data_IF_171053194780
#
_entry.id   IF_171053194780
#
_cell.length_a   1.000
_cell.length_b   1.000
_cell.length_c   1.000
_cell.angle_alpha   90.00
_cell.angle_beta   90.00
_cell.angle_gamma   90.00
#
_symmetry.space_group_name_H-M   'P 1'
#
loop_
_entity.id
_entity.type
_entity.pdbx_description
1 polymer ?
#
# COMPACT_ATOMS: atom_id res chain seq x y z
N UNK A 1 -54.23 -56.48 8.02
CA UNK A 1 -55.44 -56.84 8.79
C UNK A 1 -55.07 -57.58 10.18
N UNK A 2 -55.73 -57.30 11.34
CA UNK A 2 -56.78 -55.76 11.89
C UNK A 2 -56.33 -55.20 12.25
N UNK A 3 -56.99 -53.50 12.30
CA UNK A 3 -58.39 -53.19 12.05
C UNK A 3 -58.33 -52.96 13.86
N UNK A 4 -58.37 -51.76 14.22
CA UNK A 4 -59.50 -50.70 14.44
C UNK A 4 -58.96 -50.44 16.20
N UNK A 5 -59.39 -49.60 16.77
CA UNK A 5 -60.23 -48.18 16.35
C UNK A 5 -59.95 -47.46 18.03
N UNK A 6 -59.51 -46.25 17.13
CA UNK A 6 -60.55 -44.76 17.72
C UNK A 6 -60.01 -44.51 19.36
N UNK A 7 -60.81 -42.58 18.76
CA UNK A 7 -60.96 -41.85 19.99
C UNK A 7 -59.87 -40.93 20.83
N UNK A 8 -59.72 -39.76 21.13
CA UNK A 8 -60.39 -38.92 20.83
C UNK A 8 -60.05 -37.09 21.60
N UNK A 9 -59.89 -36.43 21.43
CA UNK A 9 -60.09 -34.99 21.96
C UNK A 9 -59.55 -34.05 21.27
N UNK A 10 -60.30 -33.45 20.13
CA UNK A 10 -60.50 -31.68 20.25
C UNK A 10 -60.66 -30.96 21.27
N UNK A 11 -60.19 -29.45 21.81
CA UNK A 11 -60.77 -28.98 22.47
C UNK A 11 -60.30 -27.72 21.93
N UNK A 12 -61.07 -26.70 20.98
CA UNK A 12 -61.87 -25.77 21.08
C UNK A 12 -60.45 -24.49 21.29
N UNK A 13 -60.63 -23.40 20.31
CA UNK A 13 -60.65 -22.31 19.54
C UNK A 13 -61.14 -21.25 20.88
N UNK A 14 -60.23 -20.47 21.44
CA UNK A 14 -60.17 -18.70 21.17
C UNK A 14 -59.01 -17.62 21.68
N UNK A 15 -58.70 -16.97 20.59
CA UNK A 15 -59.51 -15.78 20.39
C UNK A 15 -59.12 -14.60 20.94
N UNK A 16 -57.90 -14.08 20.59
CA UNK A 16 -57.61 -12.88 21.53
C UNK A 16 -56.93 -11.67 20.77
N UNK A 17 -56.51 -10.73 19.79
CA UNK A 17 -55.59 -9.93 19.74
C UNK A 17 -54.91 -9.32 21.18
N UNK A 18 -53.58 -9.08 21.05
CA UNK A 18 -53.20 -7.97 21.59
C UNK A 18 -52.17 -7.16 20.46
N UNK A 19 -52.67 -6.40 19.92
CA UNK A 19 -52.03 -4.93 19.42
C UNK A 19 -51.95 -4.24 20.81
N UNK A 20 -50.48 -3.52 20.25
CA UNK A 20 -50.33 -1.89 20.87
C UNK A 20 -49.53 -2.09 22.09
N UNK A 21 -47.83 -1.42 22.00
CA UNK A 21 -47.04 -1.37 22.73
C UNK A 21 -45.98 -0.88 22.35
N UNK A 22 -46.37 0.51 21.37
CA UNK A 22 -45.38 1.59 21.14
C UNK A 22 -44.61 2.38 21.93
N UNK A 23 -43.43 2.20 22.45
CA UNK A 23 -42.66 2.72 23.25
C UNK A 23 -41.91 3.33 22.43
N UNK A 24 -42.26 4.42 22.00
CA UNK A 24 -41.74 5.85 20.86
C UNK A 24 -40.75 6.58 22.41
N UNK A 25 -39.48 6.45 22.78
CA UNK A 25 -39.04 7.28 23.07
C UNK A 25 -38.32 7.93 22.13
N UNK A 26 -39.17 9.03 22.55
CA UNK A 26 -39.16 10.09 21.95
C UNK A 26 -37.40 10.93 22.14
N UNK A 27 -36.37 10.87 21.71
CA UNK A 27 -34.96 11.47 21.90
C UNK A 27 -35.08 12.78 21.37
N UNK A 28 -34.93 13.95 22.35
CA UNK A 28 -35.50 15.34 21.47
C UNK A 28 -33.97 15.51 20.77
N UNK A 29 -35.00 15.48 19.47
CA UNK A 29 -34.47 16.02 18.39
C UNK A 29 -33.83 17.84 18.94
N UNK A 30 -32.27 17.46 19.55
CA UNK A 30 -31.53 19.22 19.76
C UNK A 30 -30.69 19.52 18.50
N UNK A 31 -31.80 20.35 17.94
CA UNK A 31 -31.34 20.90 17.14
C UNK A 31 -30.05 22.02 16.95
N UNK A 32 -28.89 21.25 17.14
CA UNK A 32 -28.01 22.66 17.52
C UNK A 32 -27.83 23.52 16.12
N UNK A 33 -28.52 24.32 16.35
CA UNK A 33 -28.56 25.47 14.96
C UNK A 33 -26.66 26.21 14.54
N UNK A 34 -26.42 25.73 13.48
CA UNK A 34 -25.35 26.35 12.68
C UNK A 34 -25.18 27.42 12.89
N UNK A 35 -24.93 28.28 13.58
CA UNK A 35 -24.15 29.91 13.37
C UNK A 35 -23.25 29.92 12.93
N UNK A 36 -23.32 29.90 11.49
CA UNK A 36 -22.02 30.29 10.44
C UNK A 36 -21.79 31.98 10.96
N UNK A 37 -21.13 32.13 11.32
CA UNK A 37 -19.65 33.54 11.81
C UNK A 37 -19.17 33.73 11.13
N UNK A 38 -19.59 34.51 9.87
CA UNK A 38 -18.49 34.88 8.86
C UNK A 38 -17.92 36.02 9.57
N UNK A 39 -16.36 35.56 9.75
CA UNK A 39 -15.57 36.25 10.35
C UNK A 39 -14.67 37.37 9.21
N UNK A 40 -14.97 38.43 8.97
CA UNK A 40 -14.04 38.91 8.05
C UNK A 40 -12.64 39.78 9.37
N UNK A 41 -11.99 39.00 8.58
CA UNK A 41 -10.59 39.48 9.64
C UNK A 41 -9.96 39.79 8.64
N UNK A 42 -9.91 41.27 8.12
CA UNK A 42 -8.81 42.22 7.70
C UNK A 42 -7.43 42.09 8.50
N UNK A 43 -6.76 41.27 8.28
CA UNK A 43 -5.27 41.94 8.97
C UNK A 43 -4.22 41.87 8.36
N UNK A 44 -4.16 43.16 8.00
CA UNK A 44 -2.90 43.74 7.43
C UNK A 44 -1.57 43.40 8.58
N UNK A 45 -0.31 43.29 8.02
CA UNK A 45 0.76 43.90 8.12
C UNK A 45 2.14 42.91 8.81
N UNK A 46 2.88 43.37 8.23
CA UNK A 46 5.12 43.23 8.51
C UNK A 46 5.08 42.23 9.49
N UNK A 47 5.89 41.41 8.29
CA UNK A 47 6.98 41.97 7.46
C UNK A 47 8.20 41.40 8.62
N UNK A 48 9.22 40.82 8.47
CA UNK A 48 11.04 41.44 9.00
C UNK A 48 11.37 39.49 8.55
N UNK A 49 12.36 39.79 7.63
CA UNK A 49 12.76 38.20 7.05
C UNK A 49 14.12 38.72 7.97
N UNK A 50 14.79 37.43 8.34
CA UNK A 50 16.26 37.43 8.43
C UNK A 50 16.48 36.44 7.90
N UNK A 51 17.49 36.35 7.18
CA UNK A 51 18.51 35.17 6.29
C UNK A 51 19.81 35.72 7.01
N UNK A 52 20.11 34.69 7.46
CA UNK A 52 21.66 34.38 7.82
C UNK A 52 22.34 33.96 6.84
N UNK A 53 23.39 33.99 6.31
CA UNK A 53 24.40 33.60 5.61
C UNK A 53 25.66 33.62 6.19
N UNK A 54 26.36 32.46 6.04
CA UNK A 54 27.72 32.38 6.72
C UNK A 54 28.44 31.33 5.57
N UNK A 55 29.54 32.06 4.63
CA UNK A 55 30.63 31.44 3.94
C UNK A 55 31.49 32.24 5.05
N UNK A 56 32.43 31.00 5.04
CA UNK A 56 34.05 31.10 5.65
C UNK A 56 34.48 29.58 5.58
N UNK A 57 35.86 30.28 4.70
CA UNK A 57 36.33 28.99 4.39
C UNK A 57 37.39 28.57 5.31
N UNK A 58 38.42 26.99 5.24
CA UNK A 58 39.83 27.36 5.21
C UNK A 58 40.21 25.68 5.63
N UNK A 59 41.18 25.50 4.52
CA UNK A 59 41.61 24.12 3.90
C UNK A 59 43.38 24.28 5.07
N UNK A 60 43.55 22.91 5.21
CA UNK A 60 44.78 22.31 6.14
C UNK A 60 45.41 21.15 4.90
N UNK A 61 45.75 20.53 4.27
CA UNK A 61 46.55 19.28 3.58
C UNK A 61 47.72 18.96 4.64
N UNK A 62 47.88 17.72 4.36
CA UNK A 62 49.11 16.97 4.04
C UNK A 62 49.24 15.80 3.70
N UNK A 63 49.85 15.25 3.11
CA UNK A 63 50.58 13.93 2.26
C UNK A 63 50.63 12.75 3.85
N UNK A 64 50.89 12.26 3.47
CA UNK A 64 52.16 11.22 2.09
C UNK A 64 51.66 9.71 1.78
N UNK A 65 52.25 9.54 0.88
CA UNK A 65 52.56 8.47 -0.12
C UNK A 65 53.25 7.20 0.24
N UNK A 66 52.69 5.85 -0.11
CA UNK A 66 53.09 4.86 -0.19
C UNK A 66 51.91 3.47 -0.94
N UNK A 67 51.90 3.19 -2.13
CA UNK A 67 52.99 2.54 -2.66
C UNK A 67 52.33 1.31 -3.11
N UNK A 68 52.64 0.74 -5.35
CA UNK A 68 52.33 -0.14 -5.30
C UNK A 68 51.05 -1.04 -5.88
N UNK A 69 50.88 -0.68 -7.42
CA UNK A 69 50.04 -1.25 -7.91
C UNK A 69 49.85 -2.89 -7.99
N UNK A 70 48.50 -3.39 -8.59
CA UNK A 70 48.54 -4.82 -9.16
C UNK A 70 47.26 -4.84 -10.19
N UNK A 71 48.01 -5.45 -11.41
CA UNK A 71 46.88 -5.14 -12.46
C UNK A 71 45.37 -5.66 -12.92
N UNK A 72 44.85 -5.37 -13.54
CA UNK A 72 44.15 -6.49 -13.95
C UNK A 72 43.06 -7.90 -13.66
N UNK A 73 41.70 -7.31 -13.70
CA UNK A 73 40.98 -7.91 -14.65
C UNK A 73 39.67 -7.80 -14.42
N UNK A 74 39.26 -7.23 -15.67
CA UNK A 74 37.78 -6.59 -15.75
C UNK A 74 36.78 -7.54 -15.59
N UNK A 75 36.11 -7.51 -14.46
CA UNK A 75 34.31 -7.72 -14.13
C UNK A 75 33.62 -6.55 -14.20
N UNK A 76 33.74 -5.91 -15.15
CA UNK A 76 32.27 -5.50 -15.63
C UNK A 76 30.81 -6.52 -15.19
N UNK A 77 30.29 -5.90 -14.01
CA UNK A 77 29.17 -5.92 -13.23
C UNK A 77 28.20 -4.83 -12.97
N UNK A 78 28.17 -4.32 -14.21
CA UNK A 78 26.66 -3.12 -14.07
C UNK A 78 25.75 -4.69 -13.82
N UNK A 79 25.25 -3.88 -12.35
CA UNK A 79 23.86 -4.33 -11.64
C UNK A 79 23.64 -2.81 -11.31
N UNK A 80 23.15 -2.30 -12.08
CA UNK A 80 21.98 -1.73 -12.47
C UNK A 80 21.06 -2.10 -11.09
N UNK A 81 20.75 -1.10 -10.37
CA UNK A 81 19.54 -0.01 -9.66
C UNK A 81 19.51 0.97 -8.82
N UNK A 82 20.07 2.06 -8.52
CA UNK A 82 20.15 2.98 -7.26
C UNK A 82 18.82 3.14 -7.81
N UNK A 83 17.39 2.49 -7.63
CA UNK A 83 15.98 3.41 -7.50
C UNK A 83 16.56 4.14 -6.12
N UNK A 84 17.02 4.81 -6.06
CA UNK A 84 16.45 6.32 -5.28
C UNK A 84 15.51 7.51 -5.69
N UNK A 85 14.25 6.55 -5.60
CA UNK A 85 13.22 7.44 -5.74
C UNK A 85 12.85 7.83 -4.15
N UNK A 86 12.72 8.58 -3.78
CA UNK A 86 12.14 8.77 -2.51
C UNK A 86 10.52 7.93 -2.57
N UNK A 87 10.28 7.16 -1.68
CA UNK A 87 9.09 6.14 -1.37
C UNK A 87 9.24 5.78 -0.49
N UNK A 88 8.51 5.40 0.28
CA UNK A 88 8.53 4.37 1.68
C UNK A 88 9.04 2.74 0.91
N UNK A 89 10.47 2.42 1.83
CA UNK A 89 10.47 0.86 1.73
C UNK A 89 9.27 0.12 2.29
N UNK A 90 9.08 -0.58 0.97
CA UNK A 90 7.63 -1.58 1.23
C UNK A 90 8.40 -2.88 1.24
N UNK A 91 8.90 -3.95 2.01
CA UNK A 91 9.70 -5.29 2.00
C UNK A 91 8.50 -5.77 1.46
N UNK A 92 9.40 -6.25 0.13
CA UNK A 92 8.73 -7.02 -0.82
C UNK A 92 6.97 -7.49 -0.56
N UNK A 93 5.99 -6.41 -1.09
CA UNK A 93 4.05 -7.41 -0.90
C UNK A 93 3.83 -6.85 0.29
N UNK A 94 4.53 -6.89 1.36
CA UNK A 94 3.98 -6.47 2.97
C UNK A 94 3.47 -4.94 3.10
N UNK A 95 2.38 -4.50 3.61
CA UNK A 95 2.30 -2.84 4.33
C UNK A 95 1.81 -3.61 5.51
N UNK A 96 2.06 -3.26 6.71
CA UNK A 96 1.87 -3.15 8.21
C UNK A 96 1.00 -1.61 8.72
N UNK A 97 -0.10 -1.66 9.08
CA UNK A 97 -0.68 -0.85 9.80
C UNK A 97 -1.30 -0.91 11.27
N UNK A 98 -0.88 0.08 11.95
CA UNK A 98 -1.30 0.42 13.18
C UNK A 98 -2.80 0.20 13.29
N UNK A 99 -3.65 -0.82 13.56
CA UNK A 99 -5.01 -0.37 12.93
C UNK A 99 -5.83 0.40 13.80
N UNK A 100 -5.24 0.94 14.82
CA UNK A 100 -6.05 2.22 16.03
C UNK A 100 -5.25 3.99 15.66
N UNK A 101 -4.34 3.78 14.81
CA UNK A 101 -3.83 5.09 14.35
C UNK A 101 -5.00 5.83 14.04
N UNK A 102 -5.63 5.53 13.37
CA UNK A 102 -7.40 6.22 12.54
C UNK A 102 -7.48 7.24 13.69
N UNK A 103 -7.91 6.44 14.62
CA UNK A 103 -8.52 6.98 15.97
C UNK A 103 -8.02 8.97 16.44
N UNK A 104 -6.12 8.73 15.85
CA UNK A 104 -5.70 9.96 16.30
C UNK A 104 -5.50 10.79 14.95
N UNK A 105 -4.90 9.73 14.02
CA UNK A 105 -4.71 10.63 12.42
C UNK A 105 -5.42 10.34 11.72
N UNK A 106 -5.68 11.28 10.89
CA UNK A 106 -7.12 11.41 10.07
C UNK A 106 -5.94 10.64 8.51
N UNK A 107 -4.77 10.91 8.22
CA UNK A 107 -4.27 10.50 7.25
C UNK A 107 -3.84 8.63 7.40
N UNK A 108 -3.84 8.42 8.31
CA UNK A 108 -3.92 6.86 8.59
C UNK A 108 -4.93 6.42 7.89
N UNK A 109 -5.35 6.99 7.80
CA UNK A 109 -7.31 6.38 7.12
C UNK A 109 -7.17 5.86 6.12
N UNK A 110 -6.17 6.43 5.24
CA UNK A 110 -5.84 6.12 3.67
C UNK A 110 -4.61 5.63 3.10
N UNK A 111 -4.63 4.55 2.25
CA UNK A 111 -3.31 3.63 2.04
C UNK A 111 -3.44 3.34 0.26
N UNK A 112 -2.54 3.76 -0.76
CA UNK A 112 -2.72 3.16 -2.17
C UNK A 112 -1.65 2.27 -2.02
N UNK A 113 -1.48 2.30 -3.44
CA UNK A 113 -0.16 1.42 -4.06
C UNK A 113 -0.39 0.40 -4.11
N UNK A 114 -1.21 -0.78 -3.79
CA UNK A 114 -1.78 -1.80 -3.58
C UNK A 114 -2.09 -2.36 -5.14
N UNK A 115 -1.05 -3.73 -4.98
CA UNK A 115 -1.39 -4.83 -6.60
C UNK A 115 -1.63 -6.19 -5.96
N UNK A 116 -2.27 -6.87 -6.80
CA UNK A 116 -3.04 -8.39 -6.36
C UNK A 116 -1.88 -9.12 -5.69
N UNK A 117 -1.81 -9.82 -5.11
CA UNK A 117 -1.03 -10.86 -4.21
C UNK A 117 -0.39 -9.73 -2.83
N UNK A 118 -0.52 -8.39 -2.95
CA UNK A 118 0.20 -7.79 -1.71
C UNK A 118 -0.66 -8.23 -0.47
N UNK A 119 -0.12 -8.25 0.63
CA UNK A 119 -0.21 -8.15 2.25
C UNK A 119 -0.51 -6.75 2.55
N UNK A 120 -1.85 -6.63 3.65
CA UNK A 120 -2.06 -5.86 4.40
C UNK A 120 -2.29 -6.39 5.37
N UNK A 121 -1.15 -5.92 6.76
CA UNK A 121 -1.18 -6.57 7.81
C UNK A 121 -1.44 -5.50 9.26
N UNK A 122 -2.83 -5.52 9.53
CA UNK A 122 -3.21 -4.87 10.68
C UNK A 122 -2.83 -5.40 12.14
N UNK A 123 -2.24 -4.84 12.50
CA UNK A 123 -1.77 -4.98 14.24
C UNK A 123 -2.34 -3.93 15.36
N UNK A 124 -3.08 -4.78 16.30
CA UNK A 124 -3.28 -4.00 17.38
C UNK A 124 -2.88 -4.76 18.89
N UNK A 125 -2.37 -4.56 19.83
CA UNK A 125 -2.43 -4.52 21.17
C UNK A 125 -3.18 -4.99 22.25
N UNK A 126 -4.50 -3.47 22.13
CA UNK A 126 -5.30 -3.53 22.81
C UNK A 126 -6.45 -4.33 22.45
N UNK A 127 -7.67 -4.00 23.81
CA UNK A 127 -9.22 -5.35 23.51
C UNK A 127 -9.83 -3.55 23.29
N UNK A 128 -10.43 -3.68 22.64
CA UNK A 128 -11.27 -4.65 21.87
C UNK A 128 -11.25 -4.75 20.47
N UNK A 129 -10.81 -5.07 19.34
CA UNK A 129 -11.14 -4.44 18.04
C UNK A 129 -11.47 -5.92 16.91
N UNK A 130 -11.85 -5.34 15.45
CA UNK A 130 -12.27 -6.49 14.92
C UNK A 130 -11.85 -5.74 13.41
N UNK A 131 -11.78 -6.50 12.41
CA UNK A 131 -11.24 -6.15 10.93
C UNK A 131 -12.37 -6.78 10.16
N UNK A 132 -13.55 -5.59 9.62
CA UNK A 132 -14.50 -5.90 9.23
C UNK A 132 -14.52 -5.04 7.40
N UNK A 133 -14.58 -6.33 6.40
CA UNK A 133 -14.52 -5.66 5.02
C UNK A 133 -15.78 -5.05 4.30
N UNK A 134 -16.12 -3.84 4.28
CA UNK A 134 -16.87 -2.93 3.61
C UNK A 134 -17.28 -3.28 2.47
N UNK A 135 -18.56 -2.91 2.22
CA UNK A 135 -18.85 -3.57 0.57
C UNK A 135 -18.26 -2.20 -0.42
N UNK A 136 -18.64 -1.09 0.13
CA UNK A 136 -18.08 -0.15 -0.70
C UNK A 136 -17.49 0.89 0.17
N UNK A 137 -16.86 2.20 -0.49
CA UNK A 137 -16.74 3.30 0.02
C UNK A 137 -17.90 4.43 1.15
N UNK A 138 -19.59 4.17 0.38
CA UNK A 138 -20.26 4.98 1.35
C UNK A 138 -20.45 4.18 2.40
N UNK A 139 -20.86 2.88 2.39
CA UNK A 139 -20.93 1.86 3.71
C UNK A 139 -19.96 2.28 4.57
N UNK A 140 -18.62 2.19 4.63
CA UNK A 140 -17.47 2.35 4.78
C UNK A 140 -17.90 4.22 6.11
N UNK A 141 -17.96 4.69 5.25
CA UNK A 141 -18.13 6.53 5.61
C UNK A 141 -19.59 6.69 6.07
N UNK A 142 -20.86 5.77 6.17
CA UNK A 142 -21.98 5.87 7.03
C UNK A 142 -21.32 4.69 8.07
N UNK A 143 -20.73 4.36 8.08
CA UNK A 143 -20.40 2.52 9.42
C UNK A 143 -21.80 2.02 9.26
N UNK A 144 -22.39 1.66 8.19
CA UNK A 144 -23.57 0.39 7.48
C UNK A 144 -22.83 -0.54 7.44
N UNK A 145 -22.58 -1.60 8.61
CA UNK A 145 -22.21 -2.44 8.30
C UNK A 145 -23.25 -4.28 7.45
N UNK A 146 -24.35 -2.98 6.65
CA UNK A 146 -25.40 -4.04 5.85
C UNK A 146 -24.25 -4.79 4.81
N UNK A 147 -24.23 -6.29 4.98
CA UNK A 147 -23.54 -6.91 3.45
C UNK A 147 -21.94 -6.70 3.69
N UNK A 148 -21.60 -5.98 5.34
CA UNK A 148 -20.36 -6.50 5.33
C UNK A 148 -19.66 -7.66 6.07
N UNK A 149 -18.66 -8.41 5.86
CA UNK A 149 -17.86 -9.47 6.23
C UNK A 149 -17.03 -9.06 7.30
N UNK A 150 -17.18 -9.56 8.20
CA UNK A 150 -16.20 -9.88 9.54
C UNK A 150 -14.93 -11.05 9.27
N UNK A 151 -13.65 -9.98 8.79
CA UNK A 151 -12.57 -11.01 8.56
C UNK A 151 -11.82 -11.30 9.78
N UNK A 152 -11.49 -10.47 10.96
CA UNK A 152 -11.13 -11.11 11.82
C UNK A 152 -11.99 -10.22 13.25
N UNK A 153 -12.78 -11.16 14.49
CA UNK A 153 -13.67 -11.04 15.24
C UNK A 153 -12.33 -10.06 16.74
N UNK A 154 -13.19 -9.59 17.82
CA UNK A 154 -12.98 -8.89 18.49
C UNK A 154 -11.89 -9.85 19.84
N UNK A 155 -11.83 -11.30 19.52
CA UNK A 155 -10.64 -11.98 20.65
C UNK A 155 -9.71 -11.70 19.92
N UNK A 156 -9.61 -11.40 18.80
CA UNK A 156 -8.04 -11.81 17.96
C UNK A 156 -7.34 -10.17 18.29
N UNK A 157 -5.96 -10.08 17.65
CA UNK A 157 -5.34 -9.29 18.10
C UNK A 157 -4.11 -9.03 16.52
N UNK A 158 -5.01 -9.00 15.85
CA UNK A 158 -4.20 -8.69 14.08
C UNK A 158 -5.06 -9.95 13.01
N UNK A 159 -4.41 -8.97 11.80
CA UNK A 159 -5.13 -9.96 10.74
C UNK A 159 -4.38 -9.58 9.20
N UNK A 160 -4.08 -10.68 8.47
CA UNK A 160 -3.38 -10.47 7.34
C UNK A 160 -4.19 -10.30 6.36
N UNK A 161 -4.61 -9.22 5.30
CA UNK A 161 -5.42 -9.08 4.31
C UNK A 161 -4.70 -9.50 3.41
N UNK A 162 -4.63 -10.23 1.98
CA UNK A 162 -3.75 -10.85 0.81
C UNK A 162 -5.28 -10.41 -0.33
N UNK A 163 -4.48 -9.35 -1.21
CA UNK A 163 -5.46 -8.30 -2.29
C UNK A 163 -5.73 -9.57 -3.52
N UNK A 164 -6.90 -9.46 -4.00
CA UNK A 164 -7.15 -10.88 -5.07
C UNK A 164 -6.86 -9.84 -6.54
N UNK A 165 -6.92 -10.22 -7.41
CA UNK A 165 -6.94 -9.84 -8.83
C UNK A 165 -8.13 -8.92 -8.90
N UNK A 166 -8.07 -7.79 -9.92
CA UNK A 166 -8.87 -6.95 -10.26
C UNK A 166 -9.43 -6.31 -8.91
N UNK A 167 -9.00 -5.98 -7.97
CA UNK A 167 -9.54 -5.17 -7.13
C UNK A 167 -8.92 -3.85 -7.50
N UNK A 168 -9.83 -2.85 -7.30
CA UNK A 168 -9.17 -1.37 -7.78
C UNK A 168 -9.56 -0.51 -6.24
N UNK A 169 -10.32 -1.12 -5.32
CA UNK A 169 -10.29 -0.87 -3.98
C UNK A 169 -10.92 -1.57 -3.20
N UNK A 170 -10.48 -1.76 -1.71
CA UNK A 170 -10.77 -1.67 -0.62
C UNK A 170 -10.87 -1.21 0.41
N UNK A 171 -12.21 -1.59 1.77
CA UNK A 171 -12.62 -0.91 2.46
C UNK A 171 -12.82 -1.50 3.60
N UNK A 172 -12.24 -0.94 4.48
CA UNK A 172 -12.39 -1.82 6.19
C UNK A 172 -12.64 -0.91 7.23
N UNK A 173 -13.23 -1.29 8.19
CA UNK A 173 -14.25 -0.49 9.23
C UNK A 173 -13.53 -1.41 10.62
N UNK A 174 -13.57 -0.86 12.11
CA UNK A 174 -14.39 -1.86 13.34
C UNK A 174 -15.50 -1.30 13.31
N UNK A 175 -16.52 -2.41 13.57
CA UNK A 175 -18.04 -2.80 14.35
C UNK A 175 -18.12 -2.33 15.59
N UNK A 176 -16.98 -2.23 16.36
CA UNK A 176 -17.07 -2.21 17.82
C UNK A 176 -17.39 -0.88 18.37
N UNK A 177 -18.53 -1.21 19.33
CA UNK A 177 -19.41 0.57 19.45
C UNK A 177 -19.34 1.29 18.44
N UNK A 178 -18.43 2.56 18.98
CA UNK A 178 -18.33 3.57 18.12
C UNK A 178 -16.90 3.73 17.39
N UNK A 179 -16.45 2.70 17.18
CA UNK A 179 -15.16 3.02 16.45
C UNK A 179 -14.48 3.43 15.29
N UNK A 180 -15.68 2.64 14.31
CA UNK A 180 -15.80 3.87 13.44
C UNK A 180 -15.82 4.84 12.87
N UNK A 181 -17.11 5.44 14.17
CA UNK A 181 -17.69 6.63 13.99
C UNK A 181 -15.89 7.72 14.27
N UNK A 182 -15.66 7.24 15.33
CA UNK A 182 -14.15 7.76 15.80
C UNK A 182 -13.00 7.73 14.87
N UNK A 183 -13.61 7.08 13.42
CA UNK A 183 -12.13 7.03 12.99
C UNK A 183 -11.73 5.56 12.45
N UNK A 184 -11.63 4.61 13.51
CA UNK A 184 -11.50 3.53 12.94
C UNK A 184 -11.67 2.91 11.69
N UNK A 185 -11.52 3.46 10.61
CA UNK A 185 -11.84 3.01 9.14
C UNK A 185 -10.32 3.21 8.31
N UNK A 186 -10.23 2.43 7.17
CA UNK A 186 -9.24 2.33 6.25
C UNK A 186 -9.70 2.38 4.66
N UNK A 187 -9.64 3.13 3.81
CA UNK A 187 -9.53 2.96 2.57
C UNK A 187 -8.33 2.32 1.25
N UNK A 188 -8.43 1.72 0.92
CA UNK A 188 -6.91 1.26 0.27
C UNK A 188 -7.17 1.12 -1.11
N UNK A 189 -6.82 2.30 -2.01
CA UNK A 189 -6.36 2.26 -3.44
C UNK A 189 -5.38 1.15 -4.17
N UNK A 190 -6.18 0.14 -4.66
CA UNK A 190 -5.34 -1.16 -5.26
C UNK A 190 -5.44 -0.92 -6.82
N UNK A 191 -4.61 -1.36 -7.38
CA UNK A 191 -3.88 -0.97 -8.71
C UNK A 191 -4.66 -2.23 -9.27
N UNK A 192 -5.53 -1.87 -10.23
CA UNK A 192 -6.43 -3.02 -11.60
C UNK A 192 -5.52 -3.39 -12.35
N UNK A 193 -4.98 -4.75 -11.78
CA UNK A 193 -4.06 -5.38 -12.42
C UNK A 193 -3.52 -5.18 -13.88
N UNK A 194 -3.10 -4.22 -14.23
CA UNK A 194 -1.95 -3.99 -15.72
C UNK A 194 -0.34 -4.20 -15.12
N UNK A 195 -0.12 -5.90 -15.08
CA UNK A 195 1.11 -5.87 -15.17
C UNK A 195 2.20 -5.78 -13.97
N UNK A 196 2.50 -6.68 -13.10
CA UNK A 196 3.41 -6.73 -12.41
C UNK A 196 5.02 -7.12 -12.74
N UNK A 197 4.51 -7.55 -14.07
CA UNK A 197 5.22 -7.92 -15.06
C UNK A 197 6.08 -6.71 -16.12
N UNK A 198 6.90 -5.96 -16.17
CA UNK A 198 7.03 -4.68 -16.86
C UNK A 198 7.25 -5.27 -18.52
N UNK A 199 6.16 -4.73 -19.59
CA UNK A 199 6.51 -5.02 -20.74
C UNK A 199 7.46 -4.63 -21.43
N UNK A 200 8.95 -4.88 -20.91
CA UNK A 200 10.27 -4.25 -21.19
C UNK A 200 10.44 -5.53 -22.33
N UNK A 201 9.76 -6.51 -22.50
CA UNK A 201 10.26 -7.60 -23.16
C UNK A 201 9.48 -7.23 -25.09
N UNK A 202 9.76 -5.47 -25.45
CA UNK A 202 9.32 -5.30 -26.90
C UNK A 202 10.56 -4.68 -27.38
N UNK A 203 11.77 -5.34 -27.44
CA UNK A 203 12.64 -4.90 -28.28
C UNK A 203 12.71 -5.82 -29.62
N UNK A 204 12.37 -5.51 -30.67
CA UNK A 204 12.80 -5.92 -31.89
C UNK A 204 13.76 -7.47 -32.01
N UNK A 205 12.92 -8.19 -33.15
CA UNK A 205 14.18 -9.45 -33.29
C UNK A 205 14.88 -8.42 -34.44
N UNK A 206 16.10 -9.01 -34.56
CA UNK A 206 17.05 -8.91 -35.16
C UNK A 206 17.22 -9.81 -36.29
N UNK A 207 16.90 -9.73 -37.61
CA UNK A 207 16.52 -10.70 -38.51
C UNK A 207 18.32 -11.48 -39.37
N UNK A 208 18.15 -12.12 -39.56
CA UNK A 208 19.63 -12.87 -39.91
C UNK A 208 19.75 -12.57 -41.26
N UNK A 209 21.15 -11.55 -41.16
CA UNK A 209 21.99 -11.35 -42.15
C UNK A 209 22.04 -12.27 -42.55
N UNK A 210 21.91 -12.86 -43.93
CA UNK A 210 22.66 -14.06 -44.71
C UNK A 210 24.18 -13.27 -45.08
N UNK A 211 24.69 -14.38 -45.08
CA UNK A 211 26.33 -14.51 -46.28
C UNK A 211 26.31 -13.57 -47.18
N UNK A 212 27.51 -12.50 -46.91
CA UNK A 212 28.18 -12.92 -48.17
C UNK A 212 29.99 -12.35 -47.59
N UNK A 213 31.05 -13.19 -48.50
CA UNK A 213 32.40 -13.43 -48.31
C UNK A 213 32.90 -12.46 -48.39
N UNK A 214 34.37 -12.19 -48.06
CA UNK A 214 35.31 -11.80 -48.86
C UNK A 214 37.05 -11.93 -48.09
N UNK A 215 37.61 -12.59 -48.34
CA UNK A 215 39.14 -13.53 -47.99
C UNK A 215 40.04 -11.96 -47.88
N UNK A 216 41.18 -12.87 -46.78
CA UNK A 216 42.06 -11.67 -45.90
C UNK A 216 43.07 -12.23 -45.56
N UNK A 217 43.69 -12.76 -46.54
CA UNK A 217 45.51 -12.97 -45.99
C UNK A 217 45.70 -12.96 -44.56
N UNK A 218 46.50 -13.92 -43.92
CA UNK A 218 46.85 -14.13 -42.43
C UNK A 218 47.96 -13.55 -42.52
N UNK A 219 48.57 -13.48 -41.20
CA UNK A 219 49.96 -12.72 -40.83
C UNK A 219 50.23 -13.28 -39.47
N UNK A 220 51.16 -14.52 -39.89
CA UNK A 220 52.39 -15.23 -38.32
C UNK A 220 52.87 -14.40 -37.50
N UNK A 221 52.91 -14.38 -36.55
CA UNK A 221 53.06 -13.52 -35.43
C UNK A 221 54.88 -14.29 -35.09
N UNK A 222 56.05 -13.79 -35.94
CA UNK A 222 56.97 -13.95 -35.57
C UNK A 222 57.77 -13.36 -34.71
N UNK A 223 58.32 -13.91 -33.53
CA UNK A 223 59.38 -13.14 -32.99
C UNK A 223 60.21 -13.42 -32.46
N UNK A 224 61.03 -12.43 -33.03
CA UNK A 224 62.19 -11.93 -32.58
C UNK A 224 64.06 -12.63 -33.22
N UNK A 225 64.76 -11.70 -33.45
CA UNK A 225 66.34 -11.89 -33.83
C UNK A 225 66.99 -10.80 -34.55
N UNK A 226 67.49 -9.35 -34.08
CA UNK A 226 68.95 -9.09 -34.56
C UNK A 226 69.65 -9.13 -35.05
N UNK A 227 69.90 -7.92 -36.01
CA UNK A 227 70.90 -8.27 -36.97
C UNK A 227 71.20 -6.57 -37.59
N UNK A 228 71.55 -5.73 -37.10
CA UNK A 228 72.79 -4.94 -37.97
C UNK A 228 73.24 -4.07 -39.27
N UNK A 229 72.77 -2.68 -38.94
CA UNK A 229 73.31 -1.96 -40.02
C UNK A 229 72.84 -1.35 -41.50
N UNK A 230 73.45 -0.08 -41.56
CA UNK A 230 74.69 0.71 -41.66
C UNK A 230 73.86 2.18 -42.44
N UNK A 231 74.19 3.15 -41.51
CA UNK A 231 74.38 4.74 -42.35
C UNK A 231 74.72 4.90 -43.69
N UNK A 232 74.06 5.66 -44.09
CA UNK A 232 74.74 7.08 -44.86
C UNK A 232 73.47 8.51 -44.61
#
# INVERSE_FOLDING_TARGET
MPSDAEQGGATLEEGATKKSGSSKWAVPLIVVGVLAALGLGLGLGLGLGLKSGGDDDDAHGAATPTGMAHDDDGHDHDHSTDHAGEEHIIDEGQTTVAWTAGFDEEAKRTLGGFHAGDKLVFTWDECCHNVVLMPDKAAMDACDFTNAQVLAGEDESGYSYSFPEGASAVYFSCSIGLHCQNGQVLAVAAHTGDDPHGSEDLHSGHEPEEDDHSEGDGHDHDHGGSGYGRKL
#
